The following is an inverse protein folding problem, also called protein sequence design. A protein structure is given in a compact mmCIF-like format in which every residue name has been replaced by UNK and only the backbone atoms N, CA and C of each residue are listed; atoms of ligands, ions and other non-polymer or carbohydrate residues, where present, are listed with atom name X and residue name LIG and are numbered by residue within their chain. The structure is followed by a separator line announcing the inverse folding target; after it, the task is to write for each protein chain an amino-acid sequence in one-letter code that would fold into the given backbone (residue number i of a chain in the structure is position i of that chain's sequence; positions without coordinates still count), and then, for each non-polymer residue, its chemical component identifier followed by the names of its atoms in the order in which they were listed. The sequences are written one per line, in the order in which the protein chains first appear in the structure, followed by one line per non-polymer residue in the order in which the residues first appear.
data_IF_018495454840
#
_entry.id   IF_018495454840
#
_cell.length_a   1.000
_cell.length_b   1.000
_cell.length_c   1.000
_cell.angle_alpha   90.00
_cell.angle_beta   90.00
_cell.angle_gamma   90.00
#
_symmetry.space_group_name_H-M   'P 1'
#
loop_
_entity.id
_entity.type
_entity.pdbx_description
1 polymer ?
#
# COMPACT_ATOMS: atom_id res chain seq x y z
N UNK A 1 8.81 -8.41 24.49
CA UNK A 1 9.27 -6.98 23.65
C UNK A 1 8.47 -6.23 23.57
N UNK A 2 9.30 -5.06 24.49
CA UNK A 2 8.68 -3.87 24.59
C UNK A 2 8.26 -3.23 23.10
N UNK A 3 6.87 -2.85 22.91
CA UNK A 3 6.31 -2.35 22.27
C UNK A 3 7.54 -0.89 21.64
N UNK A 4 7.59 0.01 21.90
CA UNK A 4 8.82 1.36 21.93
C UNK A 4 9.59 0.38 21.34
N UNK A 5 10.20 -0.61 21.18
CA UNK A 5 11.03 -1.18 20.45
C UNK A 5 10.71 -2.47 19.49
N UNK A 6 9.58 -2.29 19.25
CA UNK A 6 9.32 -3.43 18.25
C UNK A 6 9.53 -2.76 16.65
N UNK A 7 8.76 -1.54 16.33
CA UNK A 7 9.60 -0.99 14.96
C UNK A 7 10.95 -0.85 14.65
N UNK A 8 11.56 -0.17 15.68
CA UNK A 8 13.28 -0.44 15.42
C UNK A 8 13.54 -1.15 15.36
N UNK A 9 13.21 -2.13 15.98
CA UNK A 9 13.89 -3.70 15.84
C UNK A 9 13.72 -4.53 14.26
N UNK A 10 12.56 -4.22 14.60
CA UNK A 10 12.06 -4.95 12.76
C UNK A 10 12.62 -4.28 11.42
N UNK A 11 13.08 -2.93 11.17
CA UNK A 11 13.86 -2.58 10.38
C UNK A 11 15.23 -2.25 10.84
N UNK A 12 16.05 -2.71 12.17
CA UNK A 12 17.48 -3.30 12.08
C UNK A 12 17.50 -4.85 11.64
N UNK A 13 16.92 -5.54 12.02
CA UNK A 13 16.32 -7.34 10.95
C UNK A 13 16.04 -6.71 9.97
N UNK A 14 15.62 -6.00 9.11
CA UNK A 14 15.78 -5.95 7.34
C UNK A 14 17.07 -4.84 7.07
N UNK A 15 17.39 -4.28 8.00
CA UNK A 15 18.74 -3.61 7.15
C UNK A 15 19.47 -4.95 7.30
N UNK A 16 19.71 -5.49 8.69
CA UNK A 16 21.29 -6.76 8.70
C UNK A 16 20.75 -8.00 7.48
N UNK A 17 19.25 -7.80 7.25
CA UNK A 17 19.21 -9.17 5.86
C UNK A 17 19.70 -8.63 5.05
N UNK A 18 19.56 -7.61 4.32
CA UNK A 18 20.05 -6.95 3.08
C UNK A 18 22.13 -7.40 3.47
N UNK A 19 22.40 -6.89 4.40
CA UNK A 19 23.69 -7.16 4.55
C UNK A 19 23.93 -8.70 3.95
N UNK A 20 23.21 -9.63 5.11
CA UNK A 20 23.65 -11.13 5.02
C UNK A 20 23.13 -12.11 3.55
N UNK A 21 22.76 -11.06 2.81
CA UNK A 21 22.08 -11.65 1.22
C UNK A 21 23.56 -10.84 0.81
N UNK A 22 23.71 -9.87 0.55
CA UNK A 22 25.20 -9.11 0.15
C UNK A 22 26.46 -10.00 0.43
N UNK A 23 26.39 -10.48 1.91
CA UNK A 23 27.55 -11.18 2.11
C UNK A 23 27.42 -12.90 1.42
N UNK A 24 26.59 -13.56 1.34
CA UNK A 24 26.06 -14.80 1.18
C UNK A 24 26.48 -14.66 -0.76
N UNK A 25 25.81 -13.74 -1.46
CA UNK A 25 26.65 -13.66 -2.96
C UNK A 25 27.85 -13.11 -3.26
N UNK A 26 28.86 -12.94 -1.90
CA UNK A 26 30.01 -12.53 -2.11
C UNK A 26 30.86 -13.73 -1.75
N UNK A 27 30.07 -14.88 -1.22
CA UNK A 27 30.83 -15.83 -0.45
C UNK A 27 30.39 -17.47 -1.82
N UNK A 28 29.51 -17.00 -2.36
CA UNK A 28 29.09 -18.22 -3.08
C UNK A 28 28.53 -18.19 -4.59
N UNK A 29 29.64 -18.80 -5.77
CA UNK A 29 29.68 -18.67 -6.74
C UNK A 29 28.35 -19.19 -7.60
N UNK A 30 28.10 -19.71 -6.95
CA UNK A 30 26.42 -20.57 -7.50
C UNK A 30 25.11 -19.26 -6.77
N UNK A 31 24.85 -18.75 -7.25
CA UNK A 31 23.77 -17.60 -6.87
C UNK A 31 22.73 -17.96 -7.10
N UNK A 32 22.15 -18.81 -7.73
CA UNK A 32 20.75 -18.67 -7.77
C UNK A 32 19.65 -19.09 -6.98
N UNK A 33 20.25 -19.88 -6.32
CA UNK A 33 19.69 -19.62 -5.14
C UNK A 33 19.26 -18.85 -3.73
N UNK A 34 20.44 -18.15 -3.93
CA UNK A 34 20.75 -16.51 -3.10
C UNK A 34 19.63 -16.02 -3.90
N UNK A 35 19.67 -16.10 -5.52
CA UNK A 35 19.01 -14.79 -5.54
C UNK A 35 17.54 -15.39 -5.62
N UNK A 36 16.99 -16.56 -5.57
CA UNK A 36 15.33 -16.71 -6.05
C UNK A 36 14.96 -16.38 -3.86
N UNK A 37 15.81 -16.84 -3.28
CA UNK A 37 15.89 -16.45 -2.00
C UNK A 37 15.69 -15.13 -1.44
N UNK A 38 16.64 -14.20 -1.89
CA UNK A 38 16.43 -12.80 -1.86
C UNK A 38 15.34 -12.40 -3.04
N UNK A 39 14.77 -12.88 -4.12
CA UNK A 39 13.35 -12.77 -4.52
C UNK A 39 12.50 -12.63 -3.83
N UNK A 40 12.16 -13.63 -3.15
CA UNK A 40 11.39 -14.12 -2.50
C UNK A 40 11.21 -13.31 -1.01
N UNK A 41 12.31 -13.44 -0.26
CA UNK A 41 12.41 -12.48 1.05
C UNK A 41 11.74 -10.76 0.76
N UNK A 42 12.63 -10.14 -0.50
CA UNK A 42 12.29 -8.88 -0.95
C UNK A 42 10.52 -8.56 -0.98
N UNK A 43 10.11 -9.34 -1.74
CA UNK A 43 8.97 -9.89 -2.18
C UNK A 43 7.88 -9.48 -1.20
N UNK A 44 8.02 -10.46 0.21
CA UNK A 44 8.04 -10.59 1.49
C UNK A 44 7.66 -8.67 2.32
N UNK A 45 9.17 -9.11 2.48
CA UNK A 45 9.44 -7.78 3.00
C UNK A 45 8.87 -6.26 2.87
N UNK A 46 9.14 -5.85 1.54
CA UNK A 46 8.02 -4.68 0.82
C UNK A 46 6.76 -4.57 0.85
N UNK A 47 6.03 -5.39 1.22
CA UNK A 47 4.60 -5.39 2.21
C UNK A 47 4.67 -5.12 4.00
N UNK A 48 5.48 -6.05 4.30
CA UNK A 48 5.38 -5.97 5.35
C UNK A 48 6.00 -4.95 6.13
N UNK A 49 7.26 -4.12 5.85
CA UNK A 49 7.51 -2.83 6.48
C UNK A 49 6.91 -2.15 5.99
N UNK A 50 6.20 -1.76 4.97
CA UNK A 50 5.07 -0.73 5.06
C UNK A 50 3.73 -0.77 5.61
N UNK A 51 3.58 -2.30 6.07
CA UNK A 51 2.18 -2.38 7.33
C UNK A 51 2.89 -2.04 8.27
N UNK A 52 3.93 -2.38 8.59
CA UNK A 52 4.58 -1.85 9.82
C UNK A 52 5.05 -0.27 10.18
N UNK A 53 5.34 0.64 9.20
CA UNK A 53 4.86 1.76 9.32
C UNK A 53 3.65 2.79 9.07
N UNK A 54 2.63 1.89 8.26
CA UNK A 54 1.36 2.66 8.59
C UNK A 54 0.80 2.24 10.00
N UNK A 55 1.13 1.31 10.53
CA UNK A 55 1.02 0.89 12.04
C UNK A 55 1.32 1.49 13.05
N UNK A 56 2.25 2.22 13.09
CA UNK A 56 3.08 3.17 13.74
C UNK A 56 2.60 4.13 13.52
N UNK A 57 2.79 4.69 12.39
CA UNK A 57 2.27 6.00 12.14
C UNK A 57 0.48 6.35 12.62
N UNK A 58 -0.73 4.76 12.08
CA UNK A 58 -1.69 5.48 13.03
C UNK A 58 -1.97 4.77 14.96
N UNK A 59 -0.57 4.73 15.07
CA UNK A 59 -0.33 4.76 16.43
C UNK A 59 -0.25 5.86 17.18
N UNK A 60 1.01 6.61 16.32
CA UNK A 60 1.47 7.93 16.77
C UNK A 60 0.16 9.32 16.45
N UNK A 61 -0.49 9.33 15.52
CA UNK A 61 -1.78 9.96 15.30
C UNK A 61 -2.71 9.32 16.12
N UNK A 62 -3.51 10.72 16.19
CA UNK A 62 -5.30 10.15 16.63
C UNK A 62 -6.03 10.38 15.16
N UNK A 63 -7.35 9.90 15.18
CA UNK A 63 -8.05 10.15 14.08
C UNK A 63 -8.21 11.50 13.36
N UNK A 64 -8.41 12.68 14.22
CA UNK A 64 -8.06 13.97 13.79
C UNK A 64 -7.16 14.56 12.83
N UNK A 65 -6.17 13.96 13.77
CA UNK A 65 -4.66 14.13 12.89
C UNK A 65 -4.20 13.30 11.80
N UNK A 66 -5.27 11.71 12.01
CA UNK A 66 -4.67 11.37 10.76
C UNK A 66 -5.37 11.53 9.26
N UNK A 67 -6.42 12.15 9.66
CA UNK A 67 -7.05 12.79 8.53
C UNK A 67 -6.86 14.06 8.12
N UNK A 68 -6.00 14.42 8.42
CA UNK A 68 -5.05 15.72 7.36
C UNK A 68 -3.44 15.17 7.56
N UNK A 69 -2.98 14.90 7.97
CA UNK A 69 -1.48 14.54 8.06
C UNK A 69 -0.85 13.10 6.81
N UNK A 70 -2.03 11.59 6.92
CA UNK A 70 -1.80 10.82 6.34
C UNK A 70 -1.93 11.04 4.96
N UNK A 71 -2.28 11.95 3.96
CA UNK A 71 -2.30 12.62 2.78
C UNK A 71 -0.84 13.02 2.50
N UNK A 72 -0.67 13.68 3.25
CA UNK A 72 1.33 14.32 3.10
C UNK A 72 1.99 13.16 3.48
N UNK A 73 2.18 12.22 4.56
CA UNK A 73 3.02 11.34 5.03
C UNK A 73 3.30 10.20 3.91
N UNK A 74 1.35 10.14 2.88
CA UNK A 74 2.29 8.96 1.77
C UNK A 74 2.77 10.04 0.53
N UNK A 75 3.15 11.30 0.52
CA UNK A 75 3.81 12.01 -0.68
C UNK A 75 5.59 11.34 -0.49
N UNK A 76 5.62 11.25 0.58
CA UNK A 76 6.76 10.39 1.14
C UNK A 76 7.33 8.99 0.02
N UNK A 77 5.78 8.76 0.26
CA UNK A 77 6.06 6.86 -0.86
C UNK A 77 6.59 7.42 -2.23
N UNK A 78 5.84 8.32 -2.95
CA UNK A 78 5.69 9.31 -4.16
C UNK A 78 6.98 9.69 -4.31
N UNK A 79 7.66 10.17 -3.17
CA UNK A 79 9.20 10.84 -3.20
C UNK A 79 10.34 10.28 -3.29
N UNK A 80 10.08 8.54 -2.72
CA UNK A 80 10.78 7.66 -2.45
C UNK A 80 11.03 7.10 -3.86
N UNK A 81 9.72 6.83 -4.62
CA UNK A 81 9.37 5.83 -6.04
C UNK A 81 10.04 6.74 -7.06
N UNK A 82 10.57 8.17 -6.69
CA UNK A 82 11.75 8.83 -8.12
C UNK A 82 13.06 8.65 -7.07
N UNK A 83 13.02 9.19 -5.89
CA UNK A 83 14.70 8.76 -5.26
C UNK A 83 15.51 7.43 -5.38
N UNK A 84 14.60 6.48 -5.10
CA UNK A 84 15.04 5.05 -5.48
C UNK A 84 15.49 4.37 -6.53
N UNK A 85 14.92 4.63 -7.65
CA UNK A 85 15.51 3.85 -9.15
C UNK A 85 16.46 5.17 -9.31
N UNK A 86 16.52 6.74 -9.20
CA UNK A 86 17.77 7.63 -9.56
C UNK A 86 19.19 6.84 -8.68
N UNK A 87 18.79 6.59 -7.01
CA UNK A 87 19.81 6.13 -6.89
C UNK A 87 20.52 4.74 -7.68
N UNK A 88 19.98 3.60 -7.59
CA UNK A 88 20.32 2.51 -8.54
C UNK A 88 20.57 3.18 -10.08
N UNK A 89 20.08 3.88 -10.55
CA UNK A 89 20.75 4.21 -12.04
C UNK A 89 21.70 5.37 -11.86
N UNK A 90 22.10 5.60 -10.91
CA UNK A 90 23.57 6.48 -10.72
C UNK A 90 24.51 5.51 -9.93
N UNK A 91 24.24 4.49 -9.42
CA UNK A 91 25.16 3.94 -8.88
C UNK A 91 25.32 2.20 -8.99
N UNK A 92 24.20 1.65 -9.94
CA UNK A 92 24.47 0.23 -9.96
C UNK A 92 25.81 0.24 -11.49
N UNK A 93 26.05 1.17 -11.97
CA UNK A 93 27.33 1.12 -13.07
C UNK A 93 28.45 1.31 -12.55
N UNK A 94 28.88 2.10 -11.17
CA UNK A 94 30.04 2.44 -10.97
C UNK A 94 30.34 1.93 -9.07
N UNK A 95 29.09 0.78 -8.83
CA UNK A 95 29.27 0.49 -7.43
C UNK A 95 29.05 -1.22 -7.90
N UNK A 96 28.31 -1.75 -9.25
CA UNK A 96 27.69 -2.99 -9.23
C UNK A 96 26.26 -3.45 -8.47
N UNK A 97 25.28 -3.77 -8.76
CA UNK A 97 23.85 -4.18 -8.23
C UNK A 97 24.65 -4.48 -6.87
N UNK A 98 25.51 -5.60 -6.20
CA UNK A 98 25.09 -6.43 -5.22
C UNK A 98 25.71 -5.38 -4.43
N UNK A 99 26.12 -3.96 -4.10
CA UNK A 99 26.32 -3.33 -3.12
C UNK A 99 25.34 -2.21 -3.02
N UNK A 100 24.54 -2.04 -4.23
CA UNK A 100 22.92 -1.65 -3.59
C UNK A 100 22.68 -2.00 -2.73
N UNK A 101 22.73 -3.56 -2.18
CA UNK A 101 22.14 -3.95 -1.08
C UNK A 101 22.82 -3.35 0.20
N UNK A 102 23.96 -2.67 0.29
CA UNK A 102 24.43 -1.94 1.37
C UNK A 102 24.25 -0.74 1.56
N UNK A 103 23.75 -0.18 -0.35
CA UNK A 103 22.80 1.18 0.40
C UNK A 103 21.42 1.36 0.24
N UNK A 104 20.57 0.12 0.74
CA UNK A 104 19.40 -0.07 0.64
C UNK A 104 19.27 -0.49 2.54
N UNK A 105 20.25 -1.26 3.15
CA UNK A 105 20.63 -1.67 4.43
C UNK A 105 20.86 -0.55 5.28
N UNK A 106 21.85 0.61 4.55
CA UNK A 106 21.77 2.30 5.67
C UNK A 106 20.61 2.83 5.39
N UNK A 107 19.98 2.97 4.12
CA UNK A 107 18.87 3.77 3.99
C UNK A 107 17.83 3.25 5.04
N UNK A 108 17.56 1.66 5.28
CA UNK A 108 16.93 1.12 6.34
C UNK A 108 16.88 1.85 7.65
N UNK A 109 18.47 1.71 7.94
CA UNK A 109 18.44 2.23 9.53
C UNK A 109 17.68 3.82 9.49
N UNK A 110 17.98 4.67 8.51
CA UNK A 110 17.81 5.97 8.96
C UNK A 110 16.06 6.31 9.49
N UNK A 111 15.36 5.52 9.04
CA UNK A 111 13.58 6.02 10.42
C UNK A 111 14.03 5.15 11.41
N UNK A 112 15.05 4.61 11.82
CA UNK A 112 15.48 3.93 13.28
C UNK A 112 15.50 5.31 14.53
N UNK A 113 16.26 6.67 14.70
CA UNK A 113 16.31 7.72 14.61
C UNK A 113 15.29 8.31 14.65
N UNK A 114 14.64 8.30 13.60
CA UNK A 114 13.21 9.49 13.50
C UNK A 114 12.60 8.85 14.31
N UNK A 115 11.62 7.53 14.01
CA UNK A 115 11.21 6.70 15.42
C UNK A 115 11.40 7.18 16.90
N UNK A 116 12.16 7.24 17.22
CA UNK A 116 12.85 7.13 18.54
C UNK A 116 12.28 8.81 18.59
N UNK A 117 12.72 9.67 17.95
CA UNK A 117 12.05 11.34 18.03
C UNK A 117 10.79 11.22 18.19
N UNK A 118 10.21 10.93 17.26
CA UNK A 118 8.70 11.11 16.78
C UNK A 118 7.67 10.31 18.11
N UNK A 119 8.07 9.24 18.85
CA UNK A 119 7.84 8.94 20.25
C UNK A 119 8.27 9.63 21.36
N UNK A 120 9.30 10.54 21.14
CA UNK A 120 9.59 11.27 22.33
C UNK A 120 9.05 12.26 21.92
N UNK A 121 8.33 13.23 20.77
CA UNK A 121 8.01 13.99 20.64
C UNK A 121 6.15 13.77 20.97
N UNK A 122 6.06 12.79 20.97
CA UNK A 122 4.68 12.45 21.58
C UNK A 122 4.55 12.20 22.59
N UNK A 123 4.66 11.95 23.80
CA UNK A 123 5.08 12.20 24.83
C UNK A 123 5.10 13.52 25.44
N UNK A 124 5.35 13.84 25.65
CA UNK A 124 6.18 15.61 25.16
C UNK A 124 5.20 16.51 24.64
N UNK A 125 4.46 16.57 23.81
CA UNK A 125 3.91 17.78 22.78
C UNK A 125 2.10 17.57 22.33
N UNK A 126 2.43 16.22 22.00
CA UNK A 126 1.36 15.52 21.27
C UNK A 126 -0.01 14.81 22.46
N UNK A 127 -0.43 15.91 23.35
CA UNK A 127 -0.84 15.52 24.34
C UNK A 127 -2.35 15.27 24.35
N UNK A 128 -2.34 13.88 23.95
CA UNK A 128 -3.58 13.17 23.26
C UNK A 128 -4.34 12.41 24.55
N UNK A 129 -5.58 12.85 25.01
CA UNK A 129 -5.57 12.04 26.43
C UNK A 129 -6.32 10.85 26.36
N UNK A 130 -6.40 10.70 25.24
CA UNK A 130 -6.92 9.12 24.33
C UNK A 130 -6.00 7.75 24.49
N UNK A 131 -4.41 8.54 24.12
CA UNK A 131 -3.36 7.80 24.61
C UNK A 131 -2.51 7.66 25.76
N UNK A 132 -3.14 8.24 26.90
CA UNK A 132 -2.34 8.42 28.58
C UNK A 132 -2.33 6.73 28.54
N UNK A 133 -2.64 5.98 28.13
CA UNK A 133 -2.51 4.79 28.38
C UNK A 133 -0.96 4.59 27.99
N UNK A 134 0.22 4.58 29.06
CA UNK A 134 1.85 4.59 28.28
C UNK A 134 1.39 4.08 27.11
N UNK A 135 2.37 3.84 26.25
CA UNK A 135 2.74 2.58 24.95
C UNK A 135 3.59 2.37 25.80
N UNK A 136 2.92 1.22 26.80
CA UNK A 136 3.03 0.30 28.14
C UNK A 136 3.95 -0.39 27.46
N UNK A 137 4.71 -0.85 28.77
CA UNK A 137 5.48 -1.82 28.79
C UNK A 137 4.37 -3.79 28.74
N UNK A 138 3.10 -3.04 27.92
CA UNK A 138 2.60 -4.05 27.53
C UNK A 138 3.55 -4.96 26.23
N UNK A 139 4.18 -6.36 26.39
CA UNK A 139 4.70 -7.15 25.50
C UNK A 139 3.70 -8.08 24.64
N UNK A 140 3.64 -7.39 23.06
CA UNK A 140 2.89 -8.16 22.47
C UNK A 140 3.48 -9.51 22.33
N UNK A 141 2.66 -10.22 23.27
CA UNK A 141 2.95 -11.37 23.57
C UNK A 141 2.04 -12.52 22.63
N UNK A 142 2.15 -13.87 22.32
CA UNK A 142 1.61 -14.48 21.85
C UNK A 142 1.47 -15.19 20.62
N UNK A 143 1.04 -16.07 20.07
CA UNK A 143 0.57 -16.92 18.95
C UNK A 143 1.27 -16.48 18.04
N UNK A 144 2.20 -16.57 16.61
CA UNK A 144 2.73 -15.13 15.53
C UNK A 144 0.98 -15.74 14.53
N UNK A 145 0.10 -16.58 14.70
CA UNK A 145 -0.65 -16.76 14.22
C UNK A 145 -2.27 -16.41 14.89
N UNK A 146 -2.07 -15.52 15.76
CA UNK A 146 -3.18 -14.99 15.87
C UNK A 146 -3.34 -13.84 15.80
N UNK A 147 -2.86 -13.39 14.73
CA UNK A 147 -3.06 -12.35 13.69
C UNK A 147 -4.12 -12.79 12.39
N UNK A 148 -4.05 -14.16 12.32
CA UNK A 148 -5.05 -14.77 11.26
C UNK A 148 -6.40 -14.73 11.87
N UNK A 149 -6.08 -15.55 13.06
CA UNK A 149 -7.81 -15.20 13.68
C UNK A 149 -8.29 -14.41 13.60
N UNK A 150 -7.59 -13.39 14.02
CA UNK A 150 -8.19 -11.98 14.43
C UNK A 150 -8.59 -11.19 13.15
N UNK A 151 -7.77 -11.37 12.05
CA UNK A 151 -8.74 -11.03 10.64
C UNK A 151 -9.87 -11.80 10.38
N UNK A 152 -9.81 -12.88 10.34
CA UNK A 152 -10.83 -13.72 9.80
C UNK A 152 -12.00 -13.70 10.78
N UNK A 153 -11.98 -13.41 12.18
CA UNK A 153 -13.00 -13.58 13.32
C UNK A 153 -13.48 -12.32 13.52
N UNK A 154 -13.01 -10.62 12.75
CA UNK A 154 -13.94 -9.72 13.11
C UNK A 154 -14.18 -9.15 11.21
N UNK A 155 -15.25 -8.76 11.46
CA UNK A 155 -15.98 -8.36 9.75
C UNK A 155 -15.16 -7.38 9.70
N UNK A 156 -14.86 -6.02 10.54
CA UNK A 156 -14.40 -5.26 10.18
C UNK A 156 -13.29 -4.76 9.48
N UNK A 157 -12.31 -6.06 9.65
CA UNK A 157 -11.02 -6.34 9.14
C UNK A 157 -11.05 -6.92 7.58
N UNK A 158 -12.29 -7.78 7.90
CA UNK A 158 -12.49 -8.34 6.71
C UNK A 158 -12.92 -7.45 5.27
N UNK A 159 -13.69 -6.49 6.04
CA UNK A 159 -14.14 -5.89 4.92
C UNK A 159 -12.90 -5.17 4.13
N UNK A 160 -12.05 -4.65 5.26
CA UNK A 160 -10.53 -3.97 4.55
C UNK A 160 -9.49 -5.43 4.02
N UNK A 161 -9.70 -6.44 4.25
CA UNK A 161 -9.57 -7.12 3.19
C UNK A 161 -9.72 -7.57 2.13
N UNK A 162 -11.22 -7.68 1.99
CA UNK A 162 -12.08 -8.03 0.63
C UNK A 162 -12.20 -6.45 -0.14
N UNK A 163 -11.92 -4.83 0.78
CA UNK A 163 -11.22 -4.14 -0.04
C UNK A 163 -10.04 -3.90 -0.79
N UNK A 164 -9.19 -4.46 0.03
CA UNK A 164 -7.89 -4.70 -0.62
C UNK A 164 -7.76 -5.28 -1.88
N UNK A 165 -8.43 -6.56 -1.89
CA UNK A 165 -8.36 -7.69 -2.59
C UNK A 165 -8.85 -7.30 -3.83
N UNK A 166 -10.37 -5.96 -3.75
CA UNK A 166 -11.12 -5.93 -5.35
C UNK A 166 -10.11 -4.71 -5.72
N UNK A 167 -9.43 -4.00 -5.10
CA UNK A 167 -8.18 -2.73 -5.36
C UNK A 167 -7.11 -3.84 -6.08
N UNK A 168 -6.86 -4.86 -5.49
CA UNK A 168 -5.64 -5.71 -6.45
C UNK A 168 -5.97 -6.60 -7.48
N UNK A 169 -7.10 -6.87 -7.89
CA UNK A 169 -8.10 -7.47 -9.19
C UNK A 169 -8.30 -6.33 -9.95
N UNK A 170 -8.49 -5.04 -9.40
CA UNK A 170 -8.87 -3.96 -10.37
C UNK A 170 -7.18 -3.38 -10.67
N UNK A 171 -6.31 -4.01 -10.34
CA UNK A 171 -4.89 -3.45 -10.57
C UNK A 171 -4.13 -4.33 -11.97
N UNK A 172 -4.38 -5.69 -11.65
CA UNK A 172 -4.12 -6.58 -12.61
C UNK A 172 -4.95 -6.99 -13.70
N UNK A 173 -6.67 -6.53 -13.65
CA UNK A 173 -6.77 -6.18 -15.02
C UNK A 173 -6.57 -4.57 -15.85
N UNK A 174 -6.47 -4.20 -14.90
CA UNK A 174 -5.94 -2.12 -16.07
C UNK A 174 -4.35 -2.81 -16.45
N UNK A 175 -3.89 -3.13 -15.42
CA UNK A 175 -2.53 -3.69 -15.69
C UNK A 175 -2.10 -4.76 -17.28
N UNK A 176 -2.94 -5.90 -17.05
CA UNK A 176 -2.79 -6.67 -18.29
C UNK A 176 -3.44 -6.21 -19.75
N UNK A 177 -4.67 -5.58 -19.60
CA UNK A 177 -5.58 -4.53 -20.73
C UNK A 177 -3.90 -3.56 -21.39
N UNK A 178 -3.55 -2.94 -20.23
CA UNK A 178 -2.11 -2.29 -21.00
C UNK A 178 -1.40 -2.92 -21.84
N UNK A 179 -1.07 -4.29 -20.83
CA UNK A 179 0.29 -5.10 -21.76
C UNK A 179 -0.33 -5.34 -23.22
N UNK A 180 -1.42 -5.70 -22.99
CA UNK A 180 -1.90 -6.63 -24.68
C UNK A 180 -2.51 -5.15 -25.53
N UNK A 181 -2.12 -3.91 -24.97
CA UNK A 181 -2.57 -3.47 -26.15
C UNK A 181 -0.86 -2.49 -26.21
N UNK A 182 -0.21 -3.05 -25.18
CA UNK A 182 1.33 -2.61 -25.84
C UNK A 182 2.15 -3.11 -26.83
N UNK A 183 1.36 -4.69 -26.92
CA UNK A 183 2.09 -6.05 -27.48
C UNK A 183 2.70 -5.40 -28.59
N UNK A 184 2.19 -4.41 -29.42
CA UNK A 184 2.48 -3.94 -30.68
C UNK A 184 3.56 -3.40 -30.70
N UNK A 185 3.88 -2.68 -29.95
CA UNK A 185 5.45 -1.72 -29.73
C UNK A 185 6.58 -2.28 -29.45
N UNK A 186 7.52 -1.77 -29.90
CA UNK A 186 8.92 -2.38 -29.91
C UNK A 186 9.21 -1.77 -28.45
N UNK A 187 10.30 -2.53 -27.79
CA UNK A 187 10.78 -2.80 -26.30
C UNK A 187 10.87 -1.13 -25.69
N UNK A 188 12.15 -0.75 -26.65
CA UNK A 188 12.34 0.68 -26.36
C UNK A 188 10.97 1.70 -26.44
N UNK A 189 10.05 1.42 -27.03
CA UNK A 189 8.55 2.27 -27.03
C UNK A 189 8.02 2.35 -25.80
N UNK A 190 7.99 0.83 -25.46
CA UNK A 190 7.19 0.51 -24.21
C UNK A 190 7.78 0.73 -22.80
N UNK A 191 9.15 1.15 -22.86
CA UNK A 191 10.06 1.39 -21.98
C UNK A 191 9.57 2.77 -21.65
N UNK A 192 9.72 3.61 -22.72
CA UNK A 192 9.64 5.11 -22.70
C UNK A 192 7.71 5.35 -22.20
N UNK A 193 6.39 4.59 -22.85
CA UNK A 193 5.41 4.74 -22.57
C UNK A 193 5.29 4.20 -20.67
N UNK A 194 6.10 3.55 -20.01
CA UNK A 194 5.58 3.55 -18.74
C UNK A 194 6.70 4.78 -17.71
N UNK A 195 8.18 4.65 -18.18
CA UNK A 195 8.52 5.58 -17.75
C UNK A 195 7.72 7.08 -17.55
N UNK A 196 7.30 8.02 -18.63
CA UNK A 196 6.41 8.89 -19.15
C UNK A 196 4.65 8.79 -17.96
N UNK A 197 4.67 7.70 -17.65
CA UNK A 197 3.31 7.34 -17.10
C UNK A 197 3.71 6.87 -15.92
N UNK A 198 5.05 6.53 -15.23
CA UNK A 198 5.81 6.59 -13.60
C UNK A 198 6.20 8.20 -13.36
N UNK A 199 6.23 8.91 -14.39
CA UNK A 199 6.36 10.21 -14.12
C UNK A 199 4.87 11.14 -13.99
N UNK A 200 3.81 11.10 -14.91
CA UNK A 200 2.58 11.28 -14.65
C UNK A 200 1.96 10.93 -13.16
N UNK A 201 2.30 9.57 -13.13
CA UNK A 201 1.58 9.07 -11.52
C UNK A 201 2.22 9.68 -10.13
N UNK A 202 3.71 9.89 -10.38
CA UNK A 202 4.07 10.88 -9.07
C UNK A 202 3.88 11.66 -9.13
N UNK A 203 4.08 12.84 -10.26
CA UNK A 203 3.44 14.01 -10.09
C UNK A 203 1.90 14.30 -9.74
N UNK A 204 1.45 13.51 -10.55
CA UNK A 204 -0.25 14.16 -9.72
C UNK A 204 -0.26 13.20 -8.16
N UNK A 205 0.02 12.27 -8.16
CA UNK A 205 0.27 11.81 -6.67
C UNK A 205 0.97 12.42 -5.40
N UNK A 206 2.19 13.28 -5.56
CA UNK A 206 2.13 14.54 -4.92
C UNK A 206 1.72 15.99 -5.01
N UNK A 207 1.05 16.04 -6.13
CA UNK A 207 0.25 17.04 -6.01
C UNK A 207 -1.10 16.74 -5.37
N UNK A 208 -1.94 15.69 -5.63
CA UNK A 208 -2.95 15.94 -4.65
C UNK A 208 -2.44 15.08 -3.46
N UNK A 209 -1.87 14.39 -3.26
CA UNK A 209 -1.65 13.93 -1.71
C UNK A 209 -1.22 15.49 -0.87
N UNK A 210 -0.34 16.28 -1.33
CA UNK A 210 -0.01 17.63 -0.51
C UNK A 210 -1.43 18.34 -0.18
N UNK A 211 -1.83 18.74 -1.78
CA UNK A 211 -2.97 20.08 -1.52
C UNK A 211 -4.37 19.40 -1.73
N UNK A 212 -4.93 17.89 -1.73
CA UNK A 212 -6.13 18.04 -1.88
C UNK A 212 -6.74 16.63 -0.71
N UNK A 213 -5.97 15.60 -0.74
CA UNK A 213 -6.14 14.46 0.17
C UNK A 213 -7.14 15.04 1.66
N UNK A 214 -6.43 15.55 2.51
CA UNK A 214 -6.45 16.00 3.50
C UNK A 214 -7.94 16.85 3.67
N UNK A 215 -8.04 17.56 2.31
CA UNK A 215 -9.65 18.81 2.45
C UNK A 215 -10.80 17.96 1.72
N UNK A 216 -10.09 16.46 0.99
CA UNK A 216 -10.98 15.32 0.61
C UNK A 216 -11.60 14.61 1.78
N UNK A 217 -10.87 14.76 2.87
CA UNK A 217 -11.39 13.67 3.97
C UNK A 217 -12.26 14.35 4.72
N UNK A 218 -11.49 15.85 4.87
CA UNK A 218 -12.30 17.04 5.92
C UNK A 218 -13.69 17.32 5.65
N UNK A 219 -13.89 17.92 4.01
CA UNK A 219 -15.05 18.31 3.87
C UNK A 219 -16.28 17.40 3.21
N UNK A 220 -15.91 16.17 2.47
CA UNK A 220 -16.39 15.11 2.37
C UNK A 220 -16.80 13.95 3.05
N UNK A 221 -15.98 13.78 3.99
CA UNK A 221 -15.93 12.56 4.91
C UNK A 221 -15.49 11.53 4.29
N UNK A 222 -15.08 10.28 4.62
CA UNK A 222 -14.94 9.10 4.91
C UNK A 222 -15.22 8.34 3.81
N UNK A 223 -16.43 8.53 3.65
CA UNK A 223 -17.19 7.21 2.87
C UNK A 223 -17.02 8.08 1.11
N UNK A 224 -17.10 9.28 0.90
CA UNK A 224 -16.54 9.85 -0.16
C UNK A 224 -15.51 9.61 -0.60
N UNK A 225 -14.63 9.61 0.21
CA UNK A 225 -13.15 9.76 0.24
C UNK A 225 -12.65 8.43 -0.16
N UNK A 226 -13.10 7.02 0.49
CA UNK A 226 -12.18 5.72 0.11
C UNK A 226 -13.16 5.49 -1.60
N UNK A 227 -14.65 5.75 -1.47
CA UNK A 227 -15.28 5.37 -2.55
C UNK A 227 -14.78 6.28 -3.84
N UNK A 228 -13.85 7.23 -3.73
CA UNK A 228 -13.96 8.71 -5.12
C UNK A 228 -13.21 7.65 -6.25
N UNK A 229 -12.01 7.03 -5.81
CA UNK A 229 -10.88 6.58 -6.69
C UNK A 229 -11.70 4.91 -7.30
N UNK A 230 -12.41 4.62 -6.65
CA UNK A 230 -13.61 3.48 -7.19
C UNK A 230 -14.15 3.32 -8.10
N UNK A 231 -14.74 4.24 -7.74
CA UNK A 231 -15.93 4.92 -8.72
C UNK A 231 -15.54 5.77 -10.27
N UNK A 232 -14.57 6.05 -10.15
CA UNK A 232 -13.18 6.89 -11.78
C UNK A 232 -12.95 5.83 -11.97
N UNK A 233 -12.47 4.84 -11.56
CA UNK A 233 -12.05 3.69 -12.04
C UNK A 233 -13.29 2.55 -12.85
N UNK A 234 -14.44 2.60 -12.07
CA UNK A 234 -15.83 2.40 -12.26
C UNK A 234 -15.82 2.70 -13.99
N UNK A 235 -16.46 3.91 -13.67
CA UNK A 235 -16.61 5.05 -15.27
C UNK A 235 -15.72 4.65 -16.48
N UNK A 236 -14.08 4.63 -16.13
CA UNK A 236 -13.03 4.60 -17.14
C UNK A 236 -13.16 3.09 -17.66
N UNK A 237 -13.78 2.21 -17.01
CA UNK A 237 -13.72 0.79 -17.01
C UNK A 237 -14.40 0.60 -18.37
N UNK A 238 -15.87 1.48 -17.89
CA UNK A 238 -17.14 1.31 -18.97
C UNK A 238 -16.78 1.92 -19.90
N UNK A 239 -15.76 3.28 -19.96
CA UNK A 239 -15.48 3.82 -21.06
C UNK A 239 -14.85 2.98 -22.00
N UNK A 240 -13.88 1.82 -21.38
CA UNK A 240 -13.06 1.37 -22.25
C UNK A 240 -13.82 0.09 -22.50
N UNK A 241 -14.83 -0.56 -22.09
CA UNK A 241 -15.20 -1.56 -22.58
C UNK A 241 -16.55 -0.57 -24.30
N UNK A 242 -16.65 0.40 -24.11
CA UNK A 242 -17.25 0.45 -25.12
C UNK A 242 -16.25 1.14 -26.62
N UNK A 243 -15.33 1.67 -26.04
CA UNK A 243 -13.55 2.21 -26.56
C UNK A 243 -12.41 1.23 -26.12
N UNK A 244 -12.14 0.46 -26.62
CA UNK A 244 -10.59 -0.41 -25.93
C UNK A 244 -9.72 0.78 -27.09
N UNK A 245 -9.37 1.97 -26.40
CA UNK A 245 -8.45 2.82 -26.74
C UNK A 245 -7.14 2.88 -26.14
N UNK A 246 -5.65 2.86 -26.56
CA UNK A 246 -4.46 2.95 -25.36
C UNK A 246 -4.60 3.85 -24.48
N UNK A 247 -4.53 5.37 -24.97
CA UNK A 247 -5.58 6.40 -24.71
C UNK A 247 -5.65 6.64 -23.10
N UNK A 248 -7.06 5.24 -23.44
CA UNK A 248 -8.06 5.52 -21.78
C UNK A 248 -7.54 4.79 -21.50
N UNK A 249 -7.01 3.39 -21.31
CA UNK A 249 -6.18 2.20 -20.95
C UNK A 249 -4.91 3.15 -19.82
N UNK A 250 -4.33 4.06 -21.01
CA UNK A 250 -3.22 4.65 -19.93
C UNK A 250 -3.86 5.49 -19.16
N UNK A 251 -4.58 6.55 -19.14
CA UNK A 251 -5.17 7.65 -18.57
C UNK A 251 -5.60 6.60 -17.03
N UNK A 252 -6.72 5.95 -17.16
CA UNK A 252 -7.05 4.97 -16.42
C UNK A 252 -6.07 4.15 -15.01
N UNK A 253 -4.79 4.22 -15.91
CA UNK A 253 -3.85 3.07 -15.04
C UNK A 253 -2.90 4.38 -14.38
N UNK A 254 -2.88 5.77 -15.12
CA UNK A 254 -2.04 7.24 -14.47
C UNK A 254 -3.11 7.35 -12.90
N UNK A 255 -4.48 7.52 -13.06
CA UNK A 255 -5.56 7.89 -12.57
C UNK A 255 -5.39 6.91 -11.18
N UNK A 256 -5.74 5.34 -11.73
CA UNK A 256 -5.92 4.35 -10.31
C UNK A 256 -4.80 4.57 -9.46
N UNK A 257 -3.20 4.65 -10.44
CA UNK A 257 -1.96 4.42 -10.09
C UNK A 257 -2.06 5.95 -8.40
N UNK A 258 -1.91 7.19 -9.09
CA UNK A 258 -1.92 8.30 -8.62
C UNK A 258 -3.12 8.22 -7.43
N UNK A 259 -3.98 8.07 -7.49
CA UNK A 259 -5.50 7.99 -6.68
C UNK A 259 -5.52 6.95 -5.62
N UNK A 260 -4.01 5.59 -5.78
CA UNK A 260 -4.19 4.52 -5.17
C UNK A 260 -3.24 5.18 -3.79
N UNK A 261 -2.16 6.49 -4.28
CA UNK A 261 -1.28 6.38 -3.71
C UNK A 261 -1.41 7.70 -2.96
N UNK A 262 -2.55 8.45 -3.00
CA UNK A 262 -2.52 9.77 -2.54
C UNK A 262 -3.92 10.00 -2.29
N UNK A 263 -4.79 8.84 -2.46
CA UNK A 263 -5.98 8.92 -1.57
C UNK A 263 -7.04 7.68 -0.79
N UNK A 264 -6.72 6.27 -2.14
CA UNK A 264 -7.36 4.88 -1.11
C UNK A 264 -6.52 4.90 -0.37
N UNK A 265 -5.03 4.60 -0.60
CA UNK A 265 -4.28 4.42 0.49
C UNK A 265 -3.98 4.97 2.10
N UNK A 266 -3.60 6.09 1.89
CA UNK A 266 -4.12 7.10 3.07
C UNK A 266 -5.06 6.56 3.94
N UNK A 267 -6.29 7.05 3.06
CA UNK A 267 -8.15 6.90 3.92
C UNK A 267 -8.41 5.28 4.43
N UNK A 268 -7.67 4.23 3.21
CA UNK A 268 -7.49 2.82 4.48
C UNK A 268 -6.27 2.67 5.41
N UNK A 269 -5.41 3.64 5.33
CA UNK A 269 -4.49 3.63 6.55
C UNK A 269 -5.21 4.10 7.75
N UNK A 270 -6.07 5.22 7.76
CA UNK A 270 -7.26 5.87 8.26
C UNK A 270 -7.87 4.87 9.12
N UNK A 271 -8.63 4.18 8.78
CA UNK A 271 -9.64 3.08 8.98
C UNK A 271 -9.13 2.11 10.36
N UNK A 272 -7.36 1.94 10.05
CA UNK A 272 -6.84 1.30 11.19
C UNK A 272 -6.70 1.99 12.58
N UNK A 273 -7.13 3.27 12.54
CA UNK A 273 -6.83 4.39 13.68
C UNK A 273 -7.97 3.84 14.47
N UNK A 274 -9.50 3.18 14.21
CA UNK A 274 -9.97 2.41 14.98
C UNK A 274 -9.80 1.19 16.08
N UNK A 275 -8.83 0.58 15.35
CA UNK A 275 -8.42 -0.76 15.72
C UNK A 275 -7.07 -0.55 17.33
N UNK A 276 -7.70 -1.57 18.17
CA UNK A 276 -6.82 -1.42 19.11
C UNK A 276 -5.47 -2.02 18.53
N UNK A 277 -4.55 -1.49 19.44
CA UNK A 277 -2.76 -1.64 19.29
C UNK A 277 -2.32 -3.09 18.79
N UNK A 278 -2.80 -4.37 19.68
CA UNK A 278 -2.54 -5.43 19.63
C UNK A 278 -2.97 -6.13 17.82
N UNK A 279 -4.44 -5.78 17.55
CA UNK A 279 -4.83 -6.20 16.48
C UNK A 279 -4.08 -5.36 15.30
N UNK A 280 -4.15 -4.39 15.76
CA UNK A 280 -3.23 -3.70 14.46
C UNK A 280 -2.11 -3.74 13.92
N UNK A 281 -1.08 -4.03 15.19
CA UNK A 281 -0.07 -4.70 14.76
C UNK A 281 0.62 -6.68 14.24
N UNK A 282 -0.76 -7.07 14.58
CA UNK A 282 -0.91 -8.76 14.25
C UNK A 282 -1.49 -8.36 13.24
N UNK A 283 -2.46 -8.00 12.96
CA UNK A 283 -3.65 -8.71 12.05
C UNK A 283 -3.15 -8.02 10.74
N UNK A 284 -3.12 -6.61 10.52
CA UNK A 284 -2.47 -5.79 9.14
C UNK A 284 -1.78 -6.14 8.44
N UNK A 285 -0.57 -6.64 9.06
CA UNK A 285 0.25 -7.16 8.35
C UNK A 285 -0.36 -8.62 7.76
N UNK A 286 -0.82 -9.33 8.28
CA UNK A 286 -1.68 -10.70 7.90
C UNK A 286 -2.39 -10.05 6.42
N UNK A 287 -3.64 -9.12 6.99
CA UNK A 287 -4.37 -8.45 5.87
C UNK A 287 -3.49 -8.09 4.48
N UNK A 288 -2.07 -6.96 4.80
CA UNK A 288 -1.45 -6.28 3.85
C UNK A 288 -0.94 -7.69 3.11
N UNK A 289 -0.32 -8.67 3.47
CA UNK A 289 0.42 -9.39 2.55
C UNK A 289 -0.84 -10.91 2.03
N UNK A 290 -1.62 -11.11 2.70
CA UNK A 290 -2.79 -12.18 1.75
C UNK A 290 -3.67 -11.64 0.94
N UNK A 291 -4.54 -10.31 1.43
CA UNK A 291 -5.00 -9.55 0.63
C UNK A 291 -4.43 -8.96 -0.96
N UNK A 292 -3.03 -9.16 -0.90
CA UNK A 292 -2.69 -8.17 -2.05
C UNK A 292 -2.22 -9.71 -2.81
N UNK A 293 -1.20 -10.30 -2.23
CA UNK A 293 -0.62 -11.64 -3.22
C UNK A 293 -1.65 -12.57 -3.62
N UNK A 294 -2.75 -12.79 -2.26
CA UNK A 294 -3.91 -13.85 -3.29
C UNK A 294 -4.74 -13.13 -3.67
N UNK A 295 -4.89 -11.81 -3.89
CA UNK A 295 -5.47 -10.51 -4.87
C UNK A 295 -4.53 -11.20 -6.12
N UNK A 296 -3.57 -10.59 -6.40
CA UNK A 296 -2.49 -10.64 -7.79
C UNK A 296 -2.67 -11.87 -8.19
N UNK A 297 -2.64 -13.13 -7.34
CA UNK A 297 -2.56 -14.33 -7.74
C UNK A 297 -3.76 -15.32 -8.11
N UNK A 298 -5.07 -14.73 -7.76
CA UNK A 298 -6.57 -15.21 -7.54
C UNK A 298 -7.02 -14.37 -9.28
N UNK A 299 -6.60 -13.13 -9.45
CA UNK A 299 -7.10 -11.94 -10.66
C UNK A 299 -6.12 -12.57 -11.75
N UNK A 300 -4.92 -13.00 -11.87
CA UNK A 300 -3.81 -13.60 -12.84
C UNK A 300 -4.84 -14.72 -13.28
N UNK A 301 -4.76 -15.50 -12.52
CA UNK A 301 -6.19 -17.09 -13.10
C UNK A 301 -7.17 -16.19 -13.41
N UNK A 302 -8.16 -15.86 -13.21
CA UNK A 302 -9.33 -15.02 -13.51
C UNK A 302 -9.29 -14.39 -14.79
N UNK A 303 -8.01 -13.91 -14.59
CA UNK A 303 -7.98 -12.88 -15.91
C UNK A 303 -7.42 -13.93 -17.60
N UNK A 304 -6.53 -14.73 -16.73
CA UNK A 304 -6.10 -15.53 -17.69
C UNK A 304 -7.40 -16.73 -18.54
N UNK A 305 -8.01 -17.30 -17.28
CA UNK A 305 -9.47 -17.98 -17.71
C UNK A 305 -10.40 -17.11 -18.48
N UNK A 306 -10.64 -15.76 -18.42
CA UNK A 306 -11.46 -14.84 -18.73
C UNK A 306 -10.79 -14.75 -20.36
N UNK A 307 -9.70 -14.79 -20.90
CA UNK A 307 -8.97 -14.36 -21.76
C UNK A 307 -8.98 -15.41 -23.03
N UNK A 308 -7.80 -16.67 -22.09
CA UNK A 308 -7.57 -17.71 -22.77
C UNK A 308 -8.92 -18.49 -22.55
N UNK A 309 -9.63 -18.82 -21.57
CA UNK A 309 -10.21 -20.30 -21.12
C UNK A 309 -11.70 -19.98 -21.95
N UNK A 310 -12.05 -18.37 -21.86
CA UNK A 310 -12.90 -18.51 -22.75
C UNK A 310 -12.98 -17.19 -23.83
N UNK A 311 -12.09 -17.12 -24.09
CA UNK A 311 -12.15 -16.16 -25.35
C UNK A 311 -12.11 -14.72 -25.61
N UNK A 312 -13.05 -14.31 -24.43
CA UNK A 312 -12.94 -12.92 -23.82
C UNK A 312 -12.35 -11.96 -24.49
N UNK A 313 -12.83 -11.15 -25.45
CA UNK A 313 -12.09 -9.86 -25.89
C UNK A 313 -11.96 -8.89 -24.64
N UNK A 314 -11.03 -7.56 -25.19
CA UNK A 314 -11.18 -6.64 -24.05
C UNK A 314 -11.73 -5.78 -23.38
N UNK A 315 -12.77 -5.74 -24.12
CA UNK A 315 -14.11 -5.02 -24.04
C UNK A 315 -15.12 -5.71 -22.83
N UNK A 316 -15.27 -6.69 -23.02
CA UNK A 316 -15.97 -8.23 -21.92
C UNK A 316 -15.34 -7.19 -20.78
N UNK A 317 -13.79 -7.78 -20.51
CA UNK A 317 -13.29 -7.76 -19.80
C UNK A 317 -13.09 -6.73 -18.95
N UNK A 318 -12.98 -5.62 -19.69
CA UNK A 318 -13.00 -4.05 -19.04
C UNK A 318 -14.29 -4.08 -18.47
N UNK A 319 -15.66 -4.71 -19.00
CA UNK A 319 -17.21 -4.57 -18.80
C UNK A 319 -17.25 -5.47 -16.74
N UNK A 320 -16.67 -6.82 -17.13
CA UNK A 320 -16.45 -7.25 -16.20
C UNK A 320 -15.51 -6.43 -14.76
N UNK A 321 -14.51 -6.14 -15.19
CA UNK A 321 -13.65 -5.24 -14.85
C UNK A 321 -14.10 -3.73 -13.64
N UNK A 322 -15.47 -3.50 -14.48
CA UNK A 322 -16.48 -2.23 -14.28
C UNK A 322 -17.20 -2.98 -13.23
N UNK A 323 -17.77 -3.78 -13.32
CA UNK A 323 -18.56 -4.83 -12.13
C UNK A 323 -17.74 -5.31 -10.82
N UNK A 324 -16.36 -5.50 -10.86
CA UNK A 324 -15.41 -5.47 -10.18
C UNK A 324 -15.51 -4.14 -9.00
N UNK A 325 -15.42 -3.19 -9.94
CA UNK A 325 -14.73 -1.79 -9.14
C UNK A 325 -16.01 -1.20 -8.76
N UNK A 326 -17.40 -1.57 -9.36
CA UNK A 326 -18.54 -1.36 -8.46
C UNK A 326 -18.74 -1.47 -7.37
N UNK A 327 -18.13 -3.30 -7.32
CA UNK A 327 -18.52 -3.65 -5.90
C UNK A 327 -17.20 -2.98 -5.37
N UNK A 328 -16.27 -3.10 -5.71
CA UNK A 328 -15.00 -2.33 -4.74
C UNK A 328 -15.50 -0.82 -3.83
N UNK A 329 -16.22 -0.07 -4.86
CA UNK A 329 -16.94 1.29 -4.55
C UNK A 329 -18.48 0.90 -3.12
N UNK A 330 -19.16 -0.12 -3.39
CA UNK A 330 -19.75 -0.56 -2.16
C UNK A 330 -18.92 -0.59 -0.90
N UNK A 331 -18.32 -1.63 -1.05
CA UNK A 331 -17.36 -1.89 0.12
C UNK A 331 -16.46 -0.62 0.68
N UNK A 332 -16.22 0.11 -0.16
CA UNK A 332 -15.49 1.46 0.51
C UNK A 332 -16.53 2.29 1.14
N UNK A 333 -17.80 2.65 0.48
CA UNK A 333 -18.43 3.30 0.80
C UNK A 333 -19.34 2.74 2.39
N UNK A 334 -19.37 1.04 2.77
CA UNK A 334 -19.42 0.50 4.10
C UNK A 334 -18.79 1.00 4.97
N UNK A 335 -17.37 0.63 4.59
CA UNK A 335 -16.37 0.85 5.53
C UNK A 335 -16.22 2.44 5.69
N UNK A 336 -16.24 3.08 5.01
CA UNK A 336 -16.48 4.67 5.12
C UNK A 336 -17.70 4.91 6.81
N UNK A 337 -18.66 4.06 6.26
CA UNK A 337 -19.77 4.88 7.15
C UNK A 337 -19.63 4.09 8.32
N UNK A 338 -18.99 2.91 9.09
CA UNK A 338 -18.55 2.53 9.63
C UNK A 338 -17.86 3.13 10.11
N UNK A 339 -16.70 3.82 9.90
CA UNK A 339 -15.60 4.64 10.48
C UNK A 339 -16.24 6.09 11.15
N UNK A 340 -17.21 6.49 10.35
CA UNK A 340 -18.16 7.78 10.46
C UNK A 340 -18.66 7.17 11.99
N UNK A 341 -19.47 6.31 11.75
CA UNK A 341 -20.15 5.99 12.93
C UNK A 341 -19.46 5.69 14.51
N UNK A 342 -18.66 4.76 14.37
CA UNK A 342 -17.78 4.72 15.41
C UNK A 342 -17.25 5.81 16.24
N UNK A 343 -17.27 6.84 15.07
CA UNK A 343 -16.71 8.20 15.47
C UNK A 343 -17.45 9.03 16.37
N UNK A 344 -19.02 9.25 16.05
CA UNK A 344 -19.93 9.69 16.52
C UNK A 344 -20.60 9.17 17.72
N UNK A 345 -20.47 7.66 18.00
CA UNK A 345 -20.51 7.00 19.43
C UNK A 345 -19.32 7.09 20.49
N UNK A 346 -18.24 7.31 19.92
CA UNK A 346 -16.99 8.06 20.72
C UNK A 346 -17.16 9.35 21.20
N UNK A 347 -17.71 10.90 20.52
CA UNK A 347 -18.05 11.87 20.48
C UNK A 347 -19.16 11.66 21.40
N UNK A 348 -20.15 11.40 21.46
CA UNK A 348 -21.54 11.17 22.74
C UNK A 348 -21.19 10.31 24.10
N UNK A 349 -20.30 9.65 23.71
CA UNK A 349 -19.59 9.06 25.21
C UNK A 349 -19.36 10.06 26.11
N UNK A 350 -18.53 10.91 25.08
CA UNK A 350 -17.66 12.00 26.28
C UNK A 350 -18.45 13.64 26.55
N UNK A 351 -19.56 13.57 26.17
CA UNK A 351 -20.83 14.58 26.44
C UNK A 351 -21.43 13.62 27.76
#
# INVERSE_FOLDING_TARGET
FRFRLLVPVMYGIFAGSFIIFYVLGSIYEDRILIDKAFYVWVSVFSLFHISVFWSFMSELFSKEQSSRLFGVIAVGASVGGLIGPSITAIFSVSLGTDKLMLIASTMLLIPIPIIFFLQALKTKELNNEVLNTPISNQSIGGNPLAGFKMFFSNPYLLSIGVFILLYTGISSFVYFELKNLLSDFSRPERSVIWAQMDLAVNILAISTGLFATGRIVTRFGMPATIAMVPIIICIGLLVLAISPLLGVVMILQIVRRAGNYAVTRPAREMLFTLVNQETRFKAKPVIDIVAYRGGDMITAWLFTGLTQGLGLGLAAVAAIGAGIAGLWTLVGIYLGRWFERDNDNFKNSKT
#
